data_IF_266295413325
#
_entry.id   IF_266295413325
#
_cell.length_a   1.000
_cell.length_b   1.000
_cell.length_c   1.000
_cell.angle_alpha   90.00
_cell.angle_beta   90.00
_cell.angle_gamma   90.00
#
_symmetry.space_group_name_H-M   'P 1'
#
loop_
_entity.id
_entity.type
_entity.pdbx_description
1 polymer ?
#
# COMPACT_ATOMS: atom_id res chain seq x y z
N UNK A 1 -10.29 1.93 -13.37
CA UNK A 1 -10.27 0.71 -12.24
C UNK A 1 -10.46 1.73 -11.01
N UNK A 2 -11.44 1.46 -9.85
CA UNK A 2 -11.88 1.86 -8.68
C UNK A 2 -11.40 1.62 -7.71
N UNK A 3 -10.51 2.47 -6.81
CA UNK A 3 -10.32 1.77 -5.84
C UNK A 3 -10.58 1.97 -4.45
N UNK A 4 -12.04 1.51 -4.59
CA UNK A 4 -13.06 1.46 -3.63
C UNK A 4 -12.98 -0.35 -3.36
N UNK A 5 -12.67 -1.11 -3.89
CA UNK A 5 -12.87 -2.34 -3.04
C UNK A 5 -11.33 -2.64 -2.22
N UNK A 6 -10.49 -1.79 -2.61
CA UNK A 6 -9.21 -1.64 -1.38
C UNK A 6 -9.52 -0.67 0.02
N UNK A 7 -10.18 0.43 -0.64
CA UNK A 7 -11.27 0.88 0.48
C UNK A 7 -12.18 0.46 1.12
N UNK A 8 -12.93 -0.37 0.73
CA UNK A 8 -13.35 -1.25 1.65
C UNK A 8 -13.34 -2.60 2.45
N UNK A 9 -12.49 -2.94 1.65
CA UNK A 9 -11.40 -3.83 2.33
C UNK A 9 -10.69 -4.00 3.57
N UNK A 10 -10.17 -2.45 3.73
CA UNK A 10 -9.70 -1.50 4.62
C UNK A 10 -10.42 -0.93 6.01
N UNK A 11 -11.24 -0.87 5.06
CA UNK A 11 -12.68 -0.53 6.30
C UNK A 11 -13.35 -1.64 7.23
N UNK A 12 -13.04 -2.92 6.18
CA UNK A 12 -13.47 -4.21 6.78
C UNK A 12 -12.45 -4.50 7.98
N UNK A 13 -11.24 -4.11 7.74
CA UNK A 13 -10.20 -4.66 8.77
C UNK A 13 -10.00 -3.65 9.89
N UNK A 14 -10.73 -2.28 10.05
CA UNK A 14 -10.91 -1.32 11.25
C UNK A 14 -11.90 -1.99 12.13
N UNK A 15 -12.68 -2.76 11.34
CA UNK A 15 -13.91 -3.03 12.38
C UNK A 15 -13.94 -4.26 13.01
N UNK A 16 -13.13 -4.82 12.22
CA UNK A 16 -12.68 -6.30 13.12
C UNK A 16 -11.64 -6.89 12.50
N UNK A 17 -10.83 -7.28 13.87
CA UNK A 17 -9.14 -7.65 14.08
C UNK A 17 -9.17 -9.01 13.16
N UNK A 18 -9.75 -9.89 13.36
CA UNK A 18 -9.90 -11.24 12.63
C UNK A 18 -9.79 -10.93 10.80
N UNK A 19 -10.53 -10.04 10.57
CA UNK A 19 -10.19 -9.55 9.22
C UNK A 19 -9.12 -8.91 8.83
N UNK A 20 -8.21 -7.98 9.90
CA UNK A 20 -6.87 -7.60 9.53
C UNK A 20 -6.11 -8.51 9.85
N UNK A 21 -6.11 -9.77 10.61
CA UNK A 21 -5.54 -10.88 10.86
C UNK A 21 -5.06 -11.86 9.39
N UNK A 22 -6.52 -12.04 8.78
CA UNK A 22 -6.81 -12.52 7.66
C UNK A 22 -5.82 -12.16 6.19
N UNK A 23 -6.29 -10.77 6.12
CA UNK A 23 -5.31 -9.82 4.90
C UNK A 23 -3.97 -9.90 5.28
N UNK A 24 -3.29 -9.98 6.43
CA UNK A 24 -1.80 -10.00 6.82
C UNK A 24 -1.32 -11.44 6.59
N UNK A 25 -2.64 -12.31 6.35
CA UNK A 25 -1.52 -13.39 6.36
C UNK A 25 -2.44 -14.65 4.88
N UNK A 26 -3.14 -13.56 4.07
CA UNK A 26 -2.90 -14.21 2.38
C UNK A 26 -1.70 -13.59 1.33
N UNK A 27 -1.97 -14.32 0.64
CA UNK A 27 -1.31 -14.05 -0.81
C UNK A 27 -1.90 -13.23 -1.44
N UNK A 28 -1.55 -12.52 -2.54
CA UNK A 28 -1.97 -11.75 -3.34
C UNK A 28 -3.05 -12.08 -4.31
N UNK A 29 -3.09 -13.26 -4.71
CA UNK A 29 -3.85 -13.55 -5.39
C UNK A 29 -5.58 -14.33 -4.38
N UNK A 30 -5.35 -14.76 -3.42
CA UNK A 30 -6.13 -14.91 -2.31
C UNK A 30 -7.14 -14.00 -1.93
N UNK A 31 -6.04 -12.98 -1.54
CA UNK A 31 -6.86 -11.63 -1.13
C UNK A 31 -7.29 -10.83 -2.04
N UNK A 32 -7.00 -10.89 -3.83
CA UNK A 32 -7.73 -10.46 -5.02
C UNK A 32 -9.32 -11.11 -4.93
N UNK A 33 -9.08 -12.62 -5.08
CA UNK A 33 -10.30 -13.27 -4.96
C UNK A 33 -11.22 -13.13 -3.97
N UNK A 34 -10.94 -12.69 -2.80
CA UNK A 34 -11.76 -12.45 -1.72
C UNK A 34 -12.34 -10.90 -1.69
N UNK A 35 -11.70 -10.40 -1.90
CA UNK A 35 -11.71 -8.59 -1.78
C UNK A 35 -12.52 -8.22 -3.60
N UNK A 36 -12.36 -8.86 -4.53
CA UNK A 36 -13.26 -8.26 -5.81
C UNK A 36 -11.75 -7.88 -6.32
N UNK A 37 -10.41 -7.86 -6.15
CA UNK A 37 -9.33 -6.67 -6.42
C UNK A 37 -8.51 -7.29 -7.71
N UNK A 38 -7.83 -6.69 -8.50
CA UNK A 38 -7.55 -6.75 -8.96
C UNK A 38 -5.76 -7.67 -8.82
N UNK A 39 -4.95 -7.85 -9.15
CA UNK A 39 -3.78 -9.08 -8.51
C UNK A 39 -2.50 -8.03 -8.11
N UNK A 40 -2.55 -6.99 -9.09
CA UNK A 40 -1.82 -5.51 -9.07
C UNK A 40 -2.39 -4.47 -7.79
N UNK A 41 -3.52 -4.55 -7.58
CA UNK A 41 -4.10 -3.73 -6.17
C UNK A 41 -3.55 -4.78 -5.08
N UNK A 42 -3.78 -5.84 -5.33
CA UNK A 42 -3.68 -6.80 -3.69
C UNK A 42 -2.20 -6.82 -3.55
N UNK A 43 -1.37 -6.86 -4.40
CA UNK A 43 0.03 -6.83 -4.51
C UNK A 43 0.26 -5.57 -3.71
N UNK A 44 -0.08 -4.18 -4.52
CA UNK A 44 0.73 -3.21 -3.50
C UNK A 44 0.05 -2.85 -2.50
N UNK A 45 -1.31 -3.13 -2.01
CA UNK A 45 -1.64 -3.48 -0.55
C UNK A 45 -0.96 -4.58 0.40
N UNK A 46 -0.57 -5.86 0.19
CA UNK A 46 0.19 -6.48 1.01
C UNK A 46 1.55 -5.64 0.83
N UNK A 47 2.20 -5.57 0.05
CA UNK A 47 3.59 -4.51 0.24
C UNK A 47 3.83 -3.40 0.70
N UNK A 48 2.34 -2.84 0.90
CA UNK A 48 2.71 -1.45 1.41
C UNK A 48 3.05 -0.40 0.67
N UNK A 49 2.49 -0.96 -0.81
CA UNK A 49 2.87 0.51 -1.92
C UNK A 49 2.34 1.89 -1.79
N UNK A 50 2.18 2.37 -0.81
CA UNK A 50 1.00 3.54 -0.52
C UNK A 50 1.25 4.87 -1.84
N UNK A 51 2.51 4.88 -2.22
CA UNK A 51 2.82 5.42 -3.51
C UNK A 51 1.94 5.01 -4.89
N UNK A 52 1.49 4.12 -4.81
CA UNK A 52 0.72 3.34 -6.25
C UNK A 52 -0.97 3.44 -5.33
N UNK A 53 -1.42 2.65 -4.68
CA UNK A 53 -2.18 2.83 -3.75
C UNK A 53 -2.41 4.35 -4.32
N UNK A 54 -1.84 5.84 -3.68
CA UNK A 54 -2.36 7.06 -3.87
C UNK A 54 -2.48 7.33 -5.43
N UNK A 55 -1.63 6.83 -6.51
CA UNK A 55 -1.81 6.85 -7.93
C UNK A 55 -3.16 6.23 -8.28
N UNK A 56 -3.26 5.32 -8.06
CA UNK A 56 -4.87 4.55 -7.75
C UNK A 56 -6.15 5.23 -7.53
N UNK A 57 -5.77 6.23 -6.46
CA UNK A 57 -6.98 7.26 -5.82
C UNK A 57 -7.47 6.62 -4.59
N UNK A 58 -6.95 5.65 -4.13
CA UNK A 58 -7.17 5.30 -2.45
C UNK A 58 -6.65 6.68 -1.62
N UNK A 59 -7.85 6.88 -0.92
CA UNK A 59 -8.48 7.92 -0.22
C UNK A 59 -7.06 7.96 1.23
N UNK A 60 -6.79 8.67 1.33
CA UNK A 60 -5.32 9.05 2.39
C UNK A 60 -5.37 8.63 3.26
N UNK A 61 -6.71 8.49 3.88
CA UNK A 61 -7.19 8.10 5.50
C UNK A 61 -7.21 6.14 5.42
N UNK A 62 -7.59 5.99 3.90
CA UNK A 62 -7.27 4.52 3.73
C UNK A 62 -6.13 4.15 4.36
N UNK A 63 -4.65 4.64 3.53
CA UNK A 63 -3.67 4.44 3.39
C UNK A 63 -3.38 4.27 4.74
N UNK A 64 -3.68 5.45 5.76
CA UNK A 64 -3.03 5.34 7.48
C UNK A 64 -4.03 3.99 7.88
N UNK A 65 -4.87 3.24 7.49
CA UNK A 65 -5.88 2.58 7.71
C UNK A 65 -4.83 0.84 7.78
N UNK A 66 -4.44 1.39 6.42
CA UNK A 66 -3.42 0.28 5.87
C UNK A 66 -1.82 -0.11 6.72
N UNK A 67 -1.55 1.21 6.89
CA UNK A 67 -0.15 1.08 7.94
C UNK A 67 -0.70 0.58 9.33
N UNK A 68 -2.13 0.22 9.75
CA UNK A 68 -2.27 -0.34 10.93
C UNK A 68 -2.32 -1.78 10.88
N UNK A 69 -3.03 -1.88 9.84
CA UNK A 69 -3.15 -3.22 9.36
C UNK A 69 -1.90 -4.10 9.03
N UNK A 70 -1.21 -3.47 8.52
CA UNK A 70 0.20 -4.34 8.29
C UNK A 70 1.41 -3.76 8.77
N UNK A 71 0.97 -2.97 9.66
CA UNK A 71 2.33 -2.72 10.80
C UNK A 71 3.71 -1.66 10.92
N UNK A 72 3.17 -1.02 9.58
CA UNK A 72 4.13 -0.11 9.61
C UNK A 72 4.05 1.55 9.53
N UNK A 73 4.99 2.37 9.51
CA UNK A 73 4.80 3.88 10.17
C UNK A 73 4.28 4.52 8.93
N UNK A 74 3.04 5.04 8.44
CA UNK A 74 2.97 5.70 7.43
C UNK A 74 4.06 6.93 7.04
N UNK A 75 4.72 7.58 7.47
CA UNK A 75 5.58 8.35 7.37
C UNK A 75 6.98 8.20 6.60
N UNK A 76 7.27 7.00 7.64
CA UNK A 76 8.53 6.24 7.26
C UNK A 76 8.39 5.88 6.16
N UNK A 77 7.43 4.96 5.51
CA UNK A 77 7.19 4.10 4.40
C UNK A 77 7.01 5.33 3.26
N UNK A 78 6.19 6.57 3.31
CA UNK A 78 6.73 7.92 2.20
C UNK A 78 7.90 7.58 2.28
N UNK A 79 8.88 8.22 3.37
CA UNK A 79 10.21 9.00 3.00
C UNK A 79 11.28 7.90 2.16
N UNK A 80 10.43 6.08 3.12
CA UNK A 80 11.62 5.24 2.03
C UNK A 80 10.83 5.04 -0.05
N UNK A 81 9.51 5.45 -0.13
CA UNK A 81 9.17 5.11 -1.26
C UNK A 81 9.32 6.45 -2.28
N UNK A 82 10.11 7.85 -1.80
CA UNK A 82 10.17 9.23 -2.47
C UNK A 82 11.58 9.14 -2.64
N UNK A 83 12.05 8.47 -1.54
CA UNK A 83 13.70 9.26 -1.06
C UNK A 83 13.89 7.92 -1.89
N UNK A 84 13.78 7.12 -2.48
CA UNK A 84 14.42 5.67 -3.35
C UNK A 84 14.52 6.43 -4.61
N UNK A 85 14.14 7.33 -4.89
CA UNK A 85 13.81 8.54 -6.55
C UNK A 85 15.35 9.17 -6.55
N UNK A 86 15.70 9.45 -5.66
CA UNK A 86 17.10 10.28 -5.31
C UNK A 86 18.20 9.65 -5.11
N UNK A 87 17.95 8.51 -4.53
CA UNK A 87 19.62 8.01 -4.18
C UNK A 87 20.07 7.38 -5.01
N UNK A 88 19.79 7.25 -6.50
CA UNK A 88 19.89 7.01 -7.72
C UNK A 88 20.92 7.98 -8.57
N UNK A 89 21.21 9.46 -8.29
CA UNK A 89 21.56 10.66 -9.16
C UNK A 89 22.73 11.04 -8.08
N UNK A 90 23.81 10.01 -8.37
CA UNK A 90 24.77 10.86 -7.28
C UNK A 90 26.01 9.88 -8.51
N UNK A 91 26.09 10.40 -9.76
CA UNK A 91 27.63 10.94 -10.38
C UNK A 91 27.43 10.97 -11.52
N UNK A 92 28.55 12.36 -12.04
CA UNK A 92 28.28 12.58 -13.29
C UNK A 92 27.53 13.89 -13.45
N UNK A 93 28.67 15.04 -13.80
CA UNK A 93 29.69 15.59 -13.98
C UNK A 93 30.34 16.63 -13.21
N UNK A 94 31.52 17.23 -13.16
CA UNK A 94 32.70 17.93 -12.52
C UNK A 94 32.01 19.54 -12.90
N UNK A 95 32.69 20.33 -11.72
CA UNK A 95 32.68 21.68 -11.77
C UNK A 95 34.30 21.56 -12.77
N UNK A 96 33.87 22.81 -13.57
CA UNK A 96 34.74 23.29 -14.20
C UNK A 96 34.23 24.78 -14.45
#
# INVERSE_FOLDING_TARGET
MSAYTIMKCLRECTIDPATAAAVRASDPAQLATAHDMSLDEAQAMLEGRVDLLDAMGVHPFSLIQLSRVMGFSIDARWAELLGGKDAGEKTAGDPA
#
